data_IF_664420458668
#
_entry.id   IF_664420458668
#
_cell.length_a   1.000
_cell.length_b   1.000
_cell.length_c   1.000
_cell.angle_alpha   90.00
_cell.angle_beta   90.00
_cell.angle_gamma   90.00
#
_symmetry.space_group_name_H-M   'P 1'
#
loop_
_entity.id
_entity.type
_entity.pdbx_description
1 polymer ?
#
# COMPACT_ATOMS: atom_id res chain seq x y z
N UNK A 1 -0.50 2.94 -11.40
CA UNK A 1 -1.22 1.02 -10.76
C UNK A 1 -2.45 1.49 -11.10
N UNK A 2 -3.33 0.53 -11.57
CA UNK A 2 -5.30 0.60 -11.11
C UNK A 2 -5.17 -0.02 -10.41
N UNK A 3 -6.74 0.47 -9.74
CA UNK A 3 -7.00 -0.59 -8.69
C UNK A 3 -7.60 -1.85 -9.07
N UNK A 4 -7.68 -2.44 -10.75
CA UNK A 4 -7.81 -3.26 -10.23
C UNK A 4 -6.71 -5.08 -10.53
N UNK A 5 -5.23 -3.56 -10.26
CA UNK A 5 -4.24 -4.53 -10.20
C UNK A 5 -3.58 -5.25 -8.59
N UNK A 6 -4.73 -4.73 -7.63
CA UNK A 6 -4.32 -5.00 -6.36
C UNK A 6 -5.23 -5.95 -5.78
N UNK A 7 -4.54 -7.12 -4.96
CA UNK A 7 -5.14 -7.98 -4.10
C UNK A 7 -4.97 -7.47 -2.46
N UNK A 8 -5.40 -7.80 -1.64
CA UNK A 8 -5.47 -8.03 -0.36
C UNK A 8 -3.89 -8.70 -0.22
N UNK A 9 -3.04 -7.92 0.80
CA UNK A 9 -1.44 -8.69 1.18
C UNK A 9 -0.80 -8.25 -0.04
N UNK A 10 -0.87 -7.91 -1.30
CA UNK A 10 -0.19 -7.84 -2.26
C UNK A 10 0.68 -5.99 -1.97
N UNK A 11 2.05 -5.77 -2.12
CA UNK A 11 2.69 -5.27 -1.47
C UNK A 11 2.95 -3.92 -3.03
N UNK A 12 3.45 -3.29 -2.89
CA UNK A 12 3.23 -1.45 -3.78
C UNK A 12 4.04 -0.89 -3.06
N UNK A 13 4.81 0.52 -3.87
CA UNK A 13 5.63 1.04 -3.89
C UNK A 13 4.90 2.72 -4.05
N UNK A 14 4.98 3.87 -3.28
CA UNK A 14 5.07 4.94 -3.56
C UNK A 14 6.71 6.06 -3.53
N UNK A 15 6.35 7.25 -3.56
CA UNK A 15 7.95 8.17 -3.23
C UNK A 15 8.10 8.13 -2.01
N UNK A 16 7.11 7.50 -1.08
CA UNK A 16 7.09 7.55 0.15
C UNK A 16 8.11 6.20 0.77
N UNK A 17 7.99 5.25 0.08
CA UNK A 17 8.41 3.92 0.42
C UNK A 17 7.41 2.92 -0.17
N UNK A 18 8.00 1.83 0.87
CA UNK A 18 6.65 0.41 0.22
C UNK A 18 5.29 0.52 1.23
N UNK A 19 4.41 -0.17 0.70
CA UNK A 19 3.22 -0.36 1.52
C UNK A 19 2.62 -2.22 1.35
N UNK A 20 1.48 -2.21 2.17
CA UNK A 20 0.87 -3.32 1.52
C UNK A 20 -0.78 -3.16 1.94
N UNK A 21 -1.41 -3.26 1.07
CA UNK A 21 -2.65 -3.40 1.00
C UNK A 21 -3.70 -4.17 1.78
N UNK A 22 -4.51 -3.71 2.47
CA UNK A 22 -5.24 -4.46 3.48
C UNK A 22 -6.68 -4.33 3.35
N UNK A 23 -7.26 -3.71 2.82
CA UNK A 23 -8.37 -3.66 2.08
C UNK A 23 -8.75 -2.87 0.41
N UNK A 24 -9.74 -3.57 -0.23
CA UNK A 24 -10.10 -3.22 -1.69
C UNK A 24 -11.53 -2.75 -1.63
N UNK A 25 -11.76 -0.98 -1.80
CA UNK A 25 -12.77 -0.74 -1.96
C UNK A 25 -13.37 -0.50 -3.51
N UNK A 26 -14.38 0.16 -3.89
CA UNK A 26 -15.35 0.18 -5.16
C UNK A 26 -13.89 1.10 -6.01
N UNK A 27 -13.74 2.09 -5.12
CA UNK A 27 -12.50 3.30 -5.75
C UNK A 27 -11.41 3.88 -4.85
N UNK A 28 -11.24 3.13 -4.02
CA UNK A 28 -10.42 3.25 -2.78
C UNK A 28 -9.67 1.68 -2.66
N UNK A 29 -8.38 1.97 -2.29
CA UNK A 29 -7.18 1.50 -1.41
C UNK A 29 -7.02 1.26 -0.32
N UNK A 30 -7.12 0.82 0.96
CA UNK A 30 -6.39 0.65 2.38
C UNK A 30 -5.51 0.27 2.46
N UNK A 31 -3.84 0.72 2.66
CA UNK A 31 -2.87 -0.33 3.25
C UNK A 31 -2.06 0.73 4.22
N UNK A 32 -1.45 -0.45 4.83
CA UNK A 32 -0.23 -0.03 5.68
C UNK A 32 0.88 0.34 5.22
N UNK A 33 1.46 0.97 5.29
CA UNK A 33 3.13 1.53 4.81
C UNK A 33 4.05 0.21 5.85
N UNK A 34 5.31 -0.23 5.10
CA UNK A 34 6.10 -0.96 5.32
C UNK A 34 7.53 -0.54 6.49
N UNK A 35 7.36 0.68 6.79
CA UNK A 35 8.14 1.36 7.69
C UNK A 35 8.54 1.13 8.96
N UNK A 36 9.96 0.82 9.76
CA UNK A 36 10.04 0.49 10.77
C UNK A 36 9.91 -0.89 11.33
N UNK A 37 9.56 -1.08 12.49
CA UNK A 37 9.61 -2.70 12.84
C UNK A 37 8.69 -3.54 12.34
N UNK A 38 9.31 -4.36 11.69
CA UNK A 38 8.49 -5.81 11.31
C UNK A 38 7.11 -6.31 11.74
N UNK A 39 7.23 -6.18 13.46
CA UNK A 39 5.77 -6.83 13.84
C UNK A 39 5.15 -5.84 13.80
N UNK A 40 5.17 -4.62 13.42
CA UNK A 40 3.90 -3.25 13.67
C UNK A 40 3.29 -4.04 12.42
N UNK A 41 3.61 -4.72 11.17
CA UNK A 41 2.38 -5.16 10.45
C UNK A 41 2.14 -6.85 10.36
N UNK A 42 2.42 -7.22 11.32
CA UNK A 42 1.69 -8.67 11.87
C UNK A 42 0.58 -8.66 12.42
N UNK A 43 -0.79 -8.63 12.06
CA UNK A 43 -2.20 -8.52 12.11
C UNK A 43 -3.10 -9.52 11.43
N UNK A 44 -4.55 -9.22 11.53
CA UNK A 44 -5.14 -8.48 11.96
C UNK A 44 -5.13 -8.35 13.53
N UNK A 45 -5.52 -7.33 14.41
CA UNK A 45 -5.29 -5.62 13.90
C UNK A 45 -3.66 -5.32 13.66
N UNK A 46 -3.30 -4.90 12.69
CA UNK A 46 -2.13 -4.24 12.72
C UNK A 46 -1.74 -3.00 13.69
N UNK A 47 -0.68 -2.86 14.29
CA UNK A 47 -0.24 -1.90 14.86
C UNK A 47 0.24 -0.50 13.68
N UNK A 48 0.76 -0.91 12.61
CA UNK A 48 0.55 0.26 11.73
C UNK A 48 -0.33 1.07 11.44
N UNK A 49 -0.04 2.25 11.08
CA UNK A 49 -1.74 3.36 10.78
C UNK A 49 -1.82 2.93 9.34
N UNK A 50 -3.10 2.48 9.09
CA UNK A 50 -3.42 2.31 7.06
C UNK A 50 -3.96 3.84 7.47
N UNK A 51 -3.86 4.00 5.16
CA UNK A 51 -3.79 4.60 4.42
C UNK A 51 -4.97 4.66 3.47
N UNK A 52 -5.32 5.55 2.79
CA UNK A 52 -6.77 5.82 2.02
C UNK A 52 -5.83 6.02 1.14
N UNK A 53 -6.02 5.57 -0.63
CA UNK A 53 -5.96 5.60 -1.48
C UNK A 53 -6.53 5.47 -2.64
N UNK A 54 -6.88 7.21 -3.12
CA UNK A 54 -7.67 6.91 -3.78
C UNK A 54 -7.43 6.94 -5.80
N UNK A 55 -8.51 7.35 -6.87
CA UNK A 55 -8.19 7.37 -8.02
C UNK A 55 -7.28 8.43 -8.08
N UNK A 56 -7.14 9.58 -7.47
CA UNK A 56 -6.24 10.66 -7.88
C UNK A 56 -4.18 10.14 -7.68
N UNK A 57 -4.78 9.26 -6.04
CA UNK A 57 -3.38 8.57 -5.80
C UNK A 57 -2.93 7.56 -6.88
N UNK A 58 -3.47 7.00 -7.88
CA UNK A 58 -2.61 5.74 -8.41
C UNK A 58 -2.01 6.28 -9.02
N UNK A 59 -1.60 7.47 -10.15
CA UNK A 59 -0.62 7.70 -11.12
C UNK A 59 0.79 7.72 -10.15
N UNK A 60 0.74 7.73 -8.48
CA UNK A 60 2.32 7.30 -7.69
C UNK A 60 2.47 6.29 -7.35
N UNK A 61 1.22 5.30 -7.77
CA UNK A 61 1.76 3.40 -7.18
C UNK A 61 2.65 3.28 -8.18
N UNK A 62 3.06 2.24 -7.77
CA UNK A 62 4.34 1.51 -8.68
C UNK A 62 4.95 0.05 -8.53
N UNK A 63 4.57 -0.63 -9.39
CA UNK A 63 5.19 -2.18 -8.85
C UNK A 63 6.45 -2.42 -8.19
N UNK A 64 7.67 -1.40 -8.31
CA UNK A 64 8.57 -1.90 -7.87
C UNK A 64 9.20 -0.86 -6.87
N UNK A 65 10.07 -0.31 -6.26
CA UNK A 65 10.61 1.27 -5.41
C UNK A 65 11.42 2.34 -6.93
N UNK A 66 10.14 2.93 -7.18
CA UNK A 66 10.75 4.09 -8.26
C UNK A 66 12.11 4.57 -7.85
N UNK A 67 13.26 4.38 -6.69
CA UNK A 67 13.86 5.35 -6.50
C UNK A 67 15.09 4.57 -7.11
N UNK A 68 14.54 3.32 -7.78
CA UNK A 68 16.06 1.71 -8.37
C UNK A 68 15.99 2.00 -9.47
N UNK A 69 14.87 2.48 -10.47
CA UNK A 69 14.76 2.38 -11.71
C UNK A 69 15.23 3.45 -12.84
#
# INVERSE_FOLDING_TARGET
MLLTDFSIGCEFWTATGRWRCTDIGTRTLCAIKLDGDPRNWVGPPYSAAESVFDECDMGGLYTSDPERD
#
